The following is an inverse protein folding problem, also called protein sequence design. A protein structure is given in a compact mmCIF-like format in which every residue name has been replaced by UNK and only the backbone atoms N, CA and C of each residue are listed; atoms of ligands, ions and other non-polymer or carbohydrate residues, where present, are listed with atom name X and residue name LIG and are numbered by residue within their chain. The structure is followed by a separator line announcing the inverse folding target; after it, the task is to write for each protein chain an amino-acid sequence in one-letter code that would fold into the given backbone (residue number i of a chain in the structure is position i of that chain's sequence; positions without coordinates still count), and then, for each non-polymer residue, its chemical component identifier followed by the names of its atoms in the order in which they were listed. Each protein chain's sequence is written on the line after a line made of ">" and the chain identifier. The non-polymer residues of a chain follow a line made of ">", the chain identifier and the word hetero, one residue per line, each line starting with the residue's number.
data_IF_025363697471
#
_entry.id   IF_025363697471
#
_cell.length_a   1.000
_cell.length_b   1.000
_cell.length_c   1.000
_cell.angle_alpha   90.00
_cell.angle_beta   90.00
_cell.angle_gamma   90.00
#
_symmetry.space_group_name_H-M   'P 1'
#
loop_
_entity.id
_entity.type
_entity.pdbx_description
1 polymer ?
#
# COMPACT_ATOMS: atom_id res chain seq x y z
N UNK A 1 33.16 11.66 -0.86
CA UNK A 1 32.59 11.39 0.28
C UNK A 1 31.43 10.67 -0.17
N UNK A 2 31.82 9.15 0.90
CA UNK A 2 30.85 8.47 0.74
C UNK A 2 29.76 8.40 1.16
N UNK A 3 28.25 8.01 0.50
CA UNK A 3 27.17 8.07 1.56
C UNK A 3 27.17 7.16 2.71
N UNK A 4 28.01 6.31 3.15
CA UNK A 4 27.83 5.45 4.13
C UNK A 4 28.39 7.14 5.24
N UNK A 5 29.21 7.62 5.27
CA UNK A 5 29.79 8.53 6.18
C UNK A 5 29.16 10.05 6.37
N UNK A 6 28.01 9.76 5.42
CA UNK A 6 26.61 10.83 5.52
C UNK A 6 25.52 10.30 6.54
N UNK A 7 25.31 8.71 6.19
CA UNK A 7 24.15 8.74 7.31
C UNK A 7 25.05 8.17 8.49
N UNK A 8 26.52 8.05 8.77
CA UNK A 8 26.63 7.73 9.93
C UNK A 8 26.57 9.56 10.86
N UNK A 9 26.97 10.42 10.25
CA UNK A 9 26.93 11.39 10.76
C UNK A 9 25.46 11.81 11.17
N UNK A 10 24.67 11.62 10.20
CA UNK A 10 23.15 11.65 10.54
C UNK A 10 22.45 11.04 11.49
N UNK A 11 23.01 9.88 11.83
CA UNK A 11 22.85 8.94 13.30
C UNK A 11 23.28 9.23 14.31
N UNK A 12 24.42 9.99 14.39
CA UNK A 12 25.43 10.55 15.82
C UNK A 12 24.39 11.33 15.77
N UNK A 13 24.27 12.95 14.99
CA UNK A 13 23.49 13.86 15.35
C UNK A 13 22.33 13.20 16.01
N UNK A 14 21.25 12.22 15.48
CA UNK A 14 19.94 11.69 16.02
C UNK A 14 20.24 11.78 17.44
N UNK A 15 21.23 10.62 17.51
CA UNK A 15 21.35 9.80 19.17
C UNK A 15 21.23 11.04 20.32
N UNK A 16 22.51 12.35 18.96
CA UNK A 16 22.74 13.13 20.83
C UNK A 16 21.29 14.14 21.14
N UNK A 17 20.41 14.45 19.93
CA UNK A 17 18.95 14.94 20.13
C UNK A 17 18.20 14.12 21.11
N UNK A 18 18.16 12.65 21.04
CA UNK A 18 17.44 11.94 21.85
C UNK A 18 18.21 11.66 23.23
N UNK A 19 19.39 11.57 23.20
CA UNK A 19 19.77 11.67 24.66
C UNK A 19 19.90 12.72 25.51
N UNK A 20 19.63 14.18 24.97
CA UNK A 20 19.68 15.57 25.65
C UNK A 20 18.25 15.67 26.28
N UNK A 21 17.38 14.93 25.11
CA UNK A 21 15.68 15.12 24.91
C UNK A 21 15.09 14.03 26.57
N UNK A 22 16.48 12.89 26.39
CA UNK A 22 15.50 11.96 27.91
C UNK A 22 16.19 12.46 29.51
N UNK A 23 17.40 13.53 28.90
CA UNK A 23 17.75 13.92 29.99
C UNK A 23 16.79 15.20 31.08
N UNK A 24 15.85 15.28 30.38
CA UNK A 24 14.59 16.70 30.36
C UNK A 24 13.67 15.69 31.44
N UNK A 25 13.44 14.46 31.12
CA UNK A 25 12.57 13.49 32.14
C UNK A 25 13.52 12.89 33.19
N UNK A 26 13.10 14.07 34.14
CA UNK A 26 13.47 13.53 35.87
C UNK A 26 12.91 12.30 36.40
N UNK A 27 13.54 11.52 36.80
CA UNK A 27 13.81 10.03 37.46
C UNK A 27 12.18 10.47 38.41
N UNK A 28 12.38 11.19 38.73
CA UNK A 28 10.65 11.70 39.87
C UNK A 28 9.63 11.63 39.06
N UNK A 29 9.82 11.68 37.95
CA UNK A 29 8.34 11.74 37.28
C UNK A 29 8.06 9.51 36.87
N UNK A 30 9.16 9.12 36.87
CA UNK A 30 9.05 8.11 36.45
C UNK A 30 8.12 7.42 37.23
N UNK A 31 7.98 7.17 38.35
CA UNK A 31 7.08 5.73 39.17
C UNK A 31 5.96 6.29 39.36
N UNK A 32 5.07 7.82 38.91
CA UNK A 32 4.15 8.12 38.70
C UNK A 32 3.64 8.26 37.02
N UNK A 33 4.73 8.52 36.27
CA UNK A 33 4.55 7.98 34.83
C UNK A 33 4.65 6.89 34.39
N UNK A 34 4.77 5.90 35.12
CA UNK A 34 4.86 4.70 34.39
C UNK A 34 3.13 4.26 34.44
N UNK A 35 1.95 4.89 35.52
CA UNK A 35 0.59 4.62 35.61
C UNK A 35 0.28 5.00 33.96
N UNK A 36 0.75 6.83 33.62
CA UNK A 36 0.52 7.18 32.24
C UNK A 36 1.17 6.77 31.42
N UNK A 37 2.63 6.26 31.67
CA UNK A 37 3.10 5.79 29.93
C UNK A 37 2.65 4.43 29.54
N UNK A 38 1.99 3.92 30.24
CA UNK A 38 1.15 2.82 29.84
C UNK A 38 0.14 3.30 28.98
N UNK A 39 -0.60 4.09 29.55
CA UNK A 39 -1.29 5.13 28.86
C UNK A 39 -1.14 5.52 27.43
N UNK A 40 0.28 6.09 27.40
CA UNK A 40 0.66 6.71 26.60
C UNK A 40 1.24 6.15 25.06
N UNK A 41 2.14 4.51 26.14
CA UNK A 41 2.64 3.70 24.88
C UNK A 41 1.70 2.50 24.53
N UNK A 42 0.40 2.09 25.67
CA UNK A 42 -0.51 1.74 24.72
C UNK A 42 -1.28 2.87 23.37
N UNK A 43 -1.44 3.50 23.96
CA UNK A 43 -2.01 4.78 22.89
C UNK A 43 -1.17 4.90 21.42
N UNK A 44 0.33 4.73 21.67
CA UNK A 44 1.13 4.84 20.54
C UNK A 44 1.20 3.75 19.54
N UNK A 45 0.92 2.31 20.62
CA UNK A 45 0.94 1.44 20.26
C UNK A 45 -0.21 1.01 19.25
N UNK A 46 -1.45 1.40 20.19
CA UNK A 46 -2.90 1.01 19.09
C UNK A 46 -2.73 2.17 18.35
N UNK A 47 -2.14 3.78 18.36
CA UNK A 47 -2.04 4.19 17.17
C UNK A 47 -2.02 3.83 16.06
N UNK A 48 -0.54 3.00 16.16
CA UNK A 48 0.13 3.20 15.21
C UNK A 48 -0.35 1.15 14.25
N UNK A 49 -1.10 0.60 15.30
CA UNK A 49 -1.64 -0.87 14.54
C UNK A 49 -3.25 -0.07 13.86
N UNK A 50 -3.51 0.64 14.21
CA UNK A 50 -4.87 1.41 13.61
C UNK A 50 -4.23 2.05 12.31
N UNK A 51 -3.50 2.87 12.47
CA UNK A 51 -3.10 3.61 11.21
C UNK A 51 -2.20 2.51 10.23
N UNK A 52 -1.98 1.84 10.61
CA UNK A 52 -1.41 0.27 9.34
C UNK A 52 -2.43 -0.17 8.95
N UNK A 53 -3.81 -0.61 9.92
CA UNK A 53 -4.82 -1.18 9.24
C UNK A 53 -5.67 -0.31 8.43
N UNK A 54 -6.26 1.21 8.73
CA UNK A 54 -6.35 2.32 7.99
C UNK A 54 -5.94 2.30 6.83
N UNK A 55 -4.17 2.49 7.02
CA UNK A 55 -3.66 2.71 5.50
C UNK A 55 -4.29 1.61 4.48
N UNK A 56 -3.82 0.42 5.33
CA UNK A 56 -4.35 -1.00 4.28
C UNK A 56 -5.51 -0.90 3.83
N UNK A 57 -6.85 -0.48 4.57
CA UNK A 57 -7.83 -0.35 4.57
C UNK A 57 -8.24 0.41 3.30
N UNK A 58 -7.76 1.30 3.50
CA UNK A 58 -7.92 2.95 2.09
C UNK A 58 -7.17 2.28 1.57
N UNK A 59 -6.16 1.82 1.67
CA UNK A 59 -4.94 1.36 -0.06
C UNK A 59 -5.38 0.56 -0.87
N UNK A 60 -6.03 -0.65 0.02
CA UNK A 60 -6.96 -1.65 -1.09
C UNK A 60 -7.82 -1.13 -1.62
N UNK A 61 -9.33 -0.25 -0.59
CA UNK A 61 -10.28 0.42 -1.71
C UNK A 61 -9.32 1.50 -2.64
N UNK A 62 -8.71 2.28 -2.43
CA UNK A 62 -8.34 3.30 -3.72
C UNK A 62 -7.89 2.38 -4.79
N UNK A 63 -6.63 1.57 -4.17
CA UNK A 63 -6.82 0.68 -5.68
C UNK A 63 -7.03 0.26 -6.52
N UNK A 64 -8.05 -0.94 -5.88
CA UNK A 64 -9.35 -1.50 -6.55
C UNK A 64 -10.18 -0.35 -7.32
N UNK A 65 -10.75 0.56 -7.06
CA UNK A 65 -10.97 2.22 -7.49
C UNK A 65 -10.62 2.55 -8.84
N UNK A 66 -9.11 2.93 -8.21
CA UNK A 66 -8.16 3.07 -9.63
C UNK A 66 -7.87 1.90 -10.59
N UNK A 67 -7.61 0.86 -10.16
CA UNK A 67 -7.82 -0.47 -11.61
C UNK A 67 -9.01 -0.88 -11.16
N UNK A 68 -10.30 -0.26 -11.34
CA UNK A 68 -11.78 -0.94 -12.17
C UNK A 68 -11.64 0.43 -12.95
N UNK A 69 -11.05 1.84 -12.51
CA UNK A 69 -11.30 3.00 -13.43
C UNK A 69 -10.46 2.52 -15.04
N UNK A 70 -8.99 1.95 -15.04
CA UNK A 70 -8.11 1.96 -15.66
C UNK A 70 -8.55 0.82 -16.38
N UNK A 71 -9.33 -0.28 -15.85
CA UNK A 71 -10.14 -1.66 -17.12
C UNK A 71 -11.25 -1.25 -17.58
N UNK A 72 -11.80 0.05 -17.15
CA UNK A 72 -12.96 0.88 -18.30
C UNK A 72 -12.50 1.75 -19.12
N UNK A 73 -11.34 2.16 -19.00
CA UNK A 73 -10.61 3.13 -19.91
C UNK A 73 -9.78 2.29 -20.95
N UNK A 74 -9.89 1.16 -20.46
CA UNK A 74 -9.15 0.19 -21.47
C UNK A 74 -9.46 -1.05 -21.52
N UNK A 75 -10.36 -2.09 -21.71
CA UNK A 75 -10.93 -2.86 -21.28
C UNK A 75 -9.84 -3.89 -21.92
N UNK A 76 -9.98 -5.00 -20.80
CA UNK A 76 -8.78 -5.91 -20.99
C UNK A 76 -8.86 -6.98 -22.11
N UNK A 77 -9.93 -6.77 -22.61
CA UNK A 77 -10.51 -8.07 -24.00
C UNK A 77 -10.81 -7.59 -25.06
N UNK A 78 -9.91 -7.01 -26.34
CA UNK A 78 -10.46 -6.85 -27.33
C UNK A 78 -10.88 -8.16 -27.80
N UNK A 79 -11.64 -7.64 -29.50
CA UNK A 79 -11.65 -8.41 -30.27
C UNK A 79 -10.69 -8.79 -31.08
N UNK A 80 -9.53 -8.45 -31.23
CA UNK A 80 -8.22 -8.86 -31.59
C UNK A 80 -7.19 -9.91 -30.79
N UNK A 81 -7.53 -9.28 -29.36
CA UNK A 81 -7.00 -10.50 -28.22
C UNK A 81 -7.38 -11.57 -28.66
N UNK A 82 -8.99 -11.59 -28.56
CA UNK A 82 -9.81 -12.86 -28.96
C UNK A 82 -9.27 -13.77 -29.95
N UNK A 83 -9.13 -12.88 -30.69
CA UNK A 83 -8.78 -13.43 -32.51
C UNK A 83 -7.21 -14.25 -32.36
N UNK A 84 -6.38 -13.35 -31.46
CA UNK A 84 -4.94 -14.10 -31.41
C UNK A 84 -5.34 -15.04 -30.31
N UNK A 85 -6.05 -15.22 -29.57
CA UNK A 85 -5.92 -16.09 -28.21
C UNK A 85 -6.69 -17.77 -29.13
N UNK A 86 -7.53 -17.65 -29.73
CA UNK A 86 -7.94 -18.86 -30.70
C UNK A 86 -7.22 -19.42 -31.69
N UNK A 87 -6.20 -18.30 -32.62
CA UNK A 87 -5.23 -18.61 -33.41
C UNK A 87 -3.98 -19.27 -32.97
N UNK A 88 -3.59 -19.03 -31.58
CA UNK A 88 -3.10 -19.57 -30.74
C UNK A 88 -3.36 -21.37 -30.31
N UNK A 89 -4.63 -21.88 -30.30
CA UNK A 89 -5.06 -22.58 -29.83
C UNK A 89 -5.23 -23.21 -31.69
N UNK A 90 -4.64 -22.52 -32.88
CA UNK A 90 -5.19 -23.24 -33.63
C UNK A 90 -6.21 -23.26 -34.33
N UNK A 91 -7.32 -22.53 -33.83
CA UNK A 91 -8.87 -22.63 -33.99
C UNK A 91 -8.81 -21.27 -35.39
N UNK A 92 -9.84 -21.23 -36.27
CA UNK A 92 -9.66 -20.28 -36.70
C UNK A 92 -11.52 -19.90 -36.51
N UNK A 93 -11.75 -18.33 -35.65
CA UNK A 93 -12.78 -18.50 -34.78
C UNK A 93 -13.69 -17.50 -36.23
N UNK A 94 -15.04 -17.15 -35.74
CA UNK A 94 -15.89 -16.72 -36.67
C UNK A 94 -16.26 -15.20 -36.35
N UNK A 95 -16.33 -14.66 -36.74
CA UNK A 95 -16.57 -12.42 -36.21
C UNK A 95 -18.11 -12.75 -35.66
N UNK A 96 -18.56 -13.68 -35.78
CA UNK A 96 -20.12 -14.00 -34.72
C UNK A 96 -19.50 -14.22 -33.42
N UNK A 97 -19.00 -15.28 -33.20
CA UNK A 97 -18.73 -15.57 -31.79
C UNK A 97 -17.33 -15.29 -31.20
N UNK A 98 -16.51 -14.58 -31.76
CA UNK A 98 -16.12 -13.15 -31.41
C UNK A 98 -16.55 -11.92 -30.68
N UNK A 99 -17.45 -11.86 -31.43
CA UNK A 99 -18.81 -10.66 -30.80
C UNK A 99 -19.40 -11.18 -30.14
N UNK A 100 -19.44 -12.26 -29.58
CA UNK A 100 -20.62 -12.99 -28.41
C UNK A 100 -19.73 -13.24 -27.41
N UNK A 101 -18.74 -13.54 -27.62
CA UNK A 101 -17.72 -13.24 -26.35
C UNK A 101 -16.60 -12.53 -25.92
N UNK A 102 -16.58 -11.31 -26.62
CA UNK A 102 -16.60 -9.57 -26.55
C UNK A 102 -17.89 -9.11 -25.59
N UNK A 103 -18.74 -8.97 -26.17
CA UNK A 103 -20.11 -8.87 -25.54
C UNK A 103 -20.35 -9.40 -24.23
N UNK A 104 -20.06 -10.83 -23.99
CA UNK A 104 -20.18 -11.48 -22.68
C UNK A 104 -18.84 -10.76 -21.52
N UNK A 105 -17.70 -10.57 -22.01
CA UNK A 105 -16.71 -10.02 -21.25
C UNK A 105 -16.67 -8.65 -21.17
N UNK A 106 -17.14 -7.84 -21.63
CA UNK A 106 -17.15 -6.57 -21.56
C UNK A 106 -18.38 -6.41 -20.42
N UNK A 107 -19.59 -6.78 -20.91
CA UNK A 107 -21.12 -6.88 -20.12
C UNK A 107 -21.14 -7.29 -18.84
N UNK A 108 -19.95 -8.15 -18.15
CA UNK A 108 -20.21 -8.64 -17.06
C UNK A 108 -19.65 -7.49 -15.97
N UNK A 109 -20.76 -7.05 -15.30
CA UNK A 109 -21.16 -6.18 -13.93
C UNK A 109 -20.96 -6.84 -12.90
#
# INVERSE_FOLDING_TARGET
>A
MSFSNFLFKVSEVFSSIIHEATDIVTQADLDNANAHAHSLAVGLGIGIVLFLIAGLVIGYFVSMKIMKRQLKKNPPISKDTIRMIYQQVGRKPSESQINEIYNRAVKQK
#
